data_IF_926016783245
#
_entry.id   IF_926016783245
#
_cell.length_a   1.000
_cell.length_b   1.000
_cell.length_c   1.000
_cell.angle_alpha   90.00
_cell.angle_beta   90.00
_cell.angle_gamma   90.00
#
_symmetry.space_group_name_H-M   'P 1'
#
loop_
_entity.id
_entity.type
_entity.pdbx_description
1 polymer ?
#
# COMPACT_ATOMS: atom_id res chain seq x y z
N UNK A 1 -15.69 17.80 -26.39
CA UNK A 1 -14.50 17.71 -25.84
C UNK A 1 -13.79 16.85 -25.50
N UNK A 2 -13.10 15.87 -26.34
CA UNK A 2 -12.43 14.57 -26.62
C UNK A 2 -11.43 14.62 -24.86
N UNK A 3 -11.78 13.96 -23.83
CA UNK A 3 -10.70 13.93 -23.18
C UNK A 3 -9.76 13.44 -22.77
N UNK A 4 -9.40 12.68 -23.91
CA UNK A 4 -7.99 11.96 -23.72
C UNK A 4 -6.99 13.22 -24.54
N UNK A 5 -7.52 13.27 -26.19
CA UNK A 5 -6.80 14.75 -25.87
C UNK A 5 -6.58 16.25 -25.37
N UNK A 6 -7.36 16.23 -24.16
CA UNK A 6 -7.27 17.35 -22.89
C UNK A 6 -5.97 16.91 -22.11
N UNK A 7 -6.28 15.54 -21.67
CA UNK A 7 -5.23 14.76 -20.33
C UNK A 7 -3.65 14.91 -21.22
N UNK A 8 -3.49 14.39 -22.68
CA UNK A 8 -2.46 14.69 -23.42
C UNK A 8 -2.24 15.97 -23.32
N UNK A 9 -2.47 16.49 -23.90
CA UNK A 9 -2.19 17.99 -23.57
C UNK A 9 -1.33 19.13 -22.31
N UNK A 10 -2.62 18.38 -21.26
CA UNK A 10 -2.20 18.63 -20.24
C UNK A 10 -1.39 18.18 -18.96
N UNK A 11 -0.51 17.13 -19.72
CA UNK A 11 0.31 16.06 -18.61
C UNK A 11 1.97 15.77 -19.82
N UNK A 12 2.36 16.28 -20.05
CA UNK A 12 3.62 16.62 -21.29
C UNK A 12 4.65 15.49 -20.45
N UNK A 13 4.70 16.43 -19.20
CA UNK A 13 5.85 15.75 -18.59
C UNK A 13 5.39 14.28 -17.81
N UNK A 14 4.62 13.62 -17.68
CA UNK A 14 3.65 12.79 -16.90
C UNK A 14 4.30 11.84 -18.42
N UNK A 15 3.66 12.04 -19.32
CA UNK A 15 3.99 10.99 -20.83
C UNK A 15 5.34 11.01 -20.91
N UNK A 16 6.53 12.05 -20.57
CA UNK A 16 7.91 11.85 -20.74
C UNK A 16 8.29 10.59 -19.49
N UNK A 17 7.94 10.84 -17.94
CA UNK A 17 8.09 10.34 -16.79
C UNK A 17 7.75 8.81 -17.17
N UNK A 18 6.24 8.41 -17.92
CA UNK A 18 6.65 7.16 -18.47
C UNK A 18 7.17 6.60 -18.97
N UNK A 19 7.40 6.75 -20.49
CA UNK A 19 8.13 6.46 -21.39
C UNK A 19 9.64 6.13 -20.45
N UNK A 20 10.38 7.26 -19.94
CA UNK A 20 11.15 6.85 -19.49
C UNK A 20 11.21 5.59 -17.98
N UNK A 21 10.36 6.08 -17.25
CA UNK A 21 9.77 4.62 -15.98
C UNK A 21 9.80 3.18 -17.00
N UNK A 22 8.89 3.21 -18.27
CA UNK A 22 8.72 1.76 -19.11
C UNK A 22 10.49 1.27 -19.48
N UNK A 23 11.23 1.96 -19.20
CA UNK A 23 13.27 1.25 -19.55
C UNK A 23 13.11 0.42 -18.06
N UNK A 24 12.67 1.11 -16.95
CA UNK A 24 13.50 0.55 -15.88
C UNK A 24 12.44 -0.30 -15.00
N UNK A 25 10.58 -0.08 -15.37
CA UNK A 25 10.06 -0.68 -14.14
C UNK A 25 9.12 -1.46 -14.94
N UNK A 26 8.48 -2.49 -14.83
CA UNK A 26 7.85 -3.49 -15.55
C UNK A 26 6.33 -2.65 -15.38
N UNK A 27 5.44 -2.40 -16.62
CA UNK A 27 4.91 -1.76 -16.94
C UNK A 27 4.75 -0.17 -16.38
N UNK A 28 5.91 0.29 -16.83
CA UNK A 28 5.93 2.15 -16.18
C UNK A 28 6.10 2.46 -14.45
N UNK A 29 5.52 1.22 -13.63
CA UNK A 29 5.27 1.48 -12.49
C UNK A 29 5.73 0.17 -11.44
N UNK A 30 5.77 0.54 -10.42
CA UNK A 30 6.01 -0.67 -9.03
C UNK A 30 4.64 -1.07 -8.68
N UNK A 31 3.44 -0.78 -8.95
CA UNK A 31 1.69 -0.80 -8.86
C UNK A 31 1.02 -0.84 -9.76
N UNK A 32 0.25 -2.15 -10.15
CA UNK A 32 0.05 -2.23 -11.47
C UNK A 32 -1.63 -1.67 -11.29
N UNK A 33 -2.44 -1.59 -9.88
CA UNK A 33 -3.22 -0.73 -9.67
C UNK A 33 -3.86 0.52 -9.88
N UNK A 34 -2.31 1.60 -10.07
CA UNK A 34 -2.58 3.19 -10.24
C UNK A 34 -2.38 2.97 -11.58
N UNK A 35 -2.01 2.25 -12.73
CA UNK A 35 -2.05 2.75 -13.89
C UNK A 35 -3.80 2.64 -14.93
N UNK A 36 -3.41 3.65 -15.18
CA UNK A 36 -5.34 4.54 -16.33
C UNK A 36 -4.11 4.64 -17.16
N UNK A 37 -4.89 4.32 -18.71
CA UNK A 37 -4.74 4.49 -19.70
C UNK A 37 -4.91 6.16 -20.37
N UNK A 38 -3.74 6.48 -21.00
CA UNK A 38 -2.65 6.20 -21.64
C UNK A 38 -1.26 5.92 -20.65
N UNK A 39 -1.69 6.59 -19.39
CA UNK A 39 -0.42 6.91 -18.74
C UNK A 39 -1.03 7.50 -17.27
N UNK A 40 -0.66 7.16 -16.35
CA UNK A 40 -0.77 7.49 -14.90
C UNK A 40 0.00 9.16 -14.66
N UNK A 41 -1.08 9.98 -13.98
CA UNK A 41 -0.09 11.51 -13.95
C UNK A 41 0.68 11.09 -13.11
N UNK A 42 1.99 11.72 -12.74
CA UNK A 42 3.14 11.51 -12.08
C UNK A 42 3.22 12.42 -11.10
N UNK A 43 3.00 11.76 -9.82
CA UNK A 43 2.53 13.04 -8.30
C UNK A 43 3.87 13.76 -8.01
N UNK A 44 3.96 15.04 -7.93
CA UNK A 44 4.92 15.91 -7.43
C UNK A 44 4.63 16.34 -5.56
N UNK A 45 3.52 16.43 -5.01
CA UNK A 45 3.20 16.59 -4.12
C UNK A 45 1.76 16.47 -3.61
N UNK A 46 1.62 16.44 -2.02
CA UNK A 46 0.30 16.32 -1.52
C UNK A 46 0.30 17.25 -0.30
N UNK A 47 -1.06 18.10 0.01
CA UNK A 47 -0.84 18.62 1.08
C UNK A 47 -2.37 18.41 1.80
N UNK A 48 -2.79 18.09 2.38
CA UNK A 48 -4.07 17.64 3.11
C UNK A 48 -4.88 16.63 2.02
N UNK A 49 -6.11 17.63 1.66
CA UNK A 49 -6.98 16.54 0.46
C UNK A 49 -6.70 16.54 -1.14
N UNK A 50 -5.47 17.80 -1.19
CA UNK A 50 -5.16 17.90 -2.39
C UNK A 50 -3.30 17.10 -3.12
N UNK A 51 -3.53 16.50 -4.50
CA UNK A 51 -1.90 16.29 -4.69
C UNK A 51 -2.09 17.20 -5.97
N UNK A 52 -0.87 17.31 -5.89
CA UNK A 52 0.02 18.28 -7.57
C UNK A 52 0.56 17.39 -8.13
N UNK A 53 0.40 16.96 -9.83
CA UNK A 53 1.17 16.68 -10.53
C UNK A 53 1.85 17.51 -11.06
N UNK A 54 3.65 16.60 -11.84
CA UNK A 54 4.18 17.31 -12.25
C UNK A 54 4.15 18.06 -13.30
N UNK A 55 3.10 18.45 -14.03
CA UNK A 55 2.84 19.48 -14.87
C UNK A 55 2.07 20.07 -14.34
N UNK A 56 1.99 20.57 -12.94
CA UNK A 56 1.48 21.39 -12.30
C UNK A 56 -0.30 21.79 -12.01
N UNK A 57 -1.02 20.51 -12.16
CA UNK A 57 -2.01 20.03 -12.09
C UNK A 57 -2.77 19.83 -10.85
N UNK A 58 -3.45 20.26 -10.32
CA UNK A 58 -4.21 19.98 -8.99
C UNK A 58 -5.40 18.91 -9.04
N UNK A 59 -5.22 18.02 -8.11
CA UNK A 59 -6.49 17.22 -8.01
C UNK A 59 -6.89 16.96 -6.38
N UNK A 60 -8.02 16.79 -6.24
CA UNK A 60 -8.66 16.04 -5.14
C UNK A 60 -8.13 14.64 -5.08
N UNK A 61 -7.18 14.38 -3.69
CA UNK A 61 -7.37 12.91 -3.98
C UNK A 61 -8.56 12.07 -3.23
N UNK A 62 -9.32 11.38 -3.78
CA UNK A 62 -10.23 10.70 -2.83
C UNK A 62 -9.70 9.34 -2.94
N UNK A 63 -8.88 8.97 -3.30
CA UNK A 63 -7.84 7.65 -3.26
C UNK A 63 -7.36 7.57 -1.75
N UNK A 64 -6.83 8.56 -1.10
CA UNK A 64 -6.18 8.41 0.09
C UNK A 64 -5.07 7.61 0.12
N UNK A 65 -4.30 6.87 -0.82
CA UNK A 65 -3.45 5.57 -0.92
C UNK A 65 -4.19 4.95 -0.38
N UNK A 66 -5.35 4.39 -0.70
CA UNK A 66 -6.19 2.74 -0.89
C UNK A 66 -6.43 3.37 1.01
N UNK A 67 -7.02 4.51 0.92
CA UNK A 67 -7.64 4.76 2.58
C UNK A 67 -6.83 4.46 3.58
N UNK A 68 -5.56 4.36 3.15
CA UNK A 68 -4.26 4.17 4.59
C UNK A 68 -4.09 6.31 4.99
N UNK A 69 -4.47 6.65 3.93
CA UNK A 69 -3.86 8.09 4.15
C UNK A 69 -5.09 9.02 5.25
N UNK A 70 -5.50 8.65 6.39
CA UNK A 70 -6.87 8.86 7.34
C UNK A 70 -6.03 10.58 7.40
N UNK A 71 -5.22 11.15 7.89
CA UNK A 71 -5.00 13.03 8.06
C UNK A 71 -4.99 13.82 6.78
N UNK A 72 -4.95 13.11 5.74
CA UNK A 72 -4.22 13.61 4.56
C UNK A 72 -2.76 13.89 4.04
N UNK A 73 -2.45 14.21 3.41
CA UNK A 73 -1.28 14.58 2.50
C UNK A 73 -0.18 15.81 3.35
N UNK A 74 0.89 15.46 4.01
CA UNK A 74 1.76 15.84 4.51
C UNK A 74 1.26 16.62 5.85
N UNK A 75 0.75 16.14 6.71
CA UNK A 75 -0.20 16.51 7.97
C UNK A 75 1.26 17.29 8.79
N UNK A 76 0.95 17.94 9.59
CA UNK A 76 1.97 18.79 10.30
C UNK A 76 2.37 18.09 11.46
N UNK A 77 1.67 17.98 12.29
CA UNK A 77 2.02 16.85 13.41
C UNK A 77 2.78 15.74 13.24
N UNK A 78 2.38 14.72 11.85
CA UNK A 78 3.41 13.78 11.23
C UNK A 78 4.27 13.91 10.52
N UNK A 79 4.54 14.86 9.81
CA UNK A 79 6.03 15.66 9.61
C UNK A 79 7.12 15.52 10.19
N UNK A 80 6.50 16.57 12.04
CA UNK A 80 6.95 17.01 12.92
C UNK A 80 7.63 16.21 13.36
N UNK A 81 6.50 14.82 13.75
CA UNK A 81 7.26 13.54 14.24
C UNK A 81 8.23 13.00 13.18
N UNK A 82 8.29 12.42 12.00
CA UNK A 82 9.05 11.85 11.39
C UNK A 82 10.27 12.60 10.93
N UNK A 83 10.59 13.91 11.38
CA UNK A 83 11.43 15.13 11.28
C UNK A 83 12.08 14.78 12.42
N UNK A 84 12.01 14.43 13.65
CA UNK A 84 12.32 14.22 14.76
C UNK A 84 13.17 12.96 14.79
N UNK A 85 12.36 11.98 14.53
CA UNK A 85 12.93 10.52 14.57
C UNK A 85 13.46 10.54 13.48
N UNK A 86 13.77 10.63 12.27
CA UNK A 86 14.93 10.20 11.38
C UNK A 86 16.43 10.71 11.65
N UNK A 87 15.94 11.76 11.86
CA UNK A 87 17.41 12.37 12.59
C UNK A 87 18.30 11.39 13.41
N UNK A 88 17.72 10.85 14.29
CA UNK A 88 17.96 9.40 14.67
C UNK A 88 18.79 8.33 14.28
N UNK A 89 18.01 7.68 13.03
CA UNK A 89 17.74 6.62 12.23
C UNK A 89 16.26 6.34 11.73
N UNK A 90 16.91 5.25 11.10
CA UNK A 90 14.80 5.05 10.34
C UNK A 90 14.97 3.46 10.34
N UNK A 91 16.12 2.56 10.50
CA UNK A 91 15.43 1.31 10.31
C UNK A 91 17.14 0.65 11.73
N UNK A 92 16.78 0.30 12.31
CA UNK A 92 17.50 -0.61 13.53
C UNK A 92 17.48 -2.32 13.67
N UNK A 93 18.33 -2.98 13.69
CA UNK A 93 17.89 -4.54 13.92
C UNK A 93 17.70 -4.73 15.89
N UNK A 94 17.34 -4.06 15.72
CA UNK A 94 16.79 -4.44 17.37
C UNK A 94 15.87 -3.56 17.57
N UNK A 95 14.97 -3.81 19.00
CA UNK A 95 13.55 -3.07 19.18
C UNK A 95 13.97 -1.19 19.49
N UNK A 96 12.54 -0.54 19.50
CA UNK A 96 12.43 0.96 19.75
C UNK A 96 11.57 1.29 20.43
N UNK A 97 11.37 1.56 21.42
CA UNK A 97 10.69 2.58 22.09
C UNK A 97 9.35 2.57 21.79
N UNK A 98 9.61 3.48 20.60
CA UNK A 98 8.45 4.21 19.52
C UNK A 98 7.60 2.85 19.09
N UNK A 99 7.85 2.01 18.61
CA UNK A 99 7.05 0.15 18.70
C UNK A 99 6.57 -0.11 20.10
N UNK A 100 7.00 0.43 20.93
CA UNK A 100 6.37 -0.38 22.49
C UNK A 100 5.19 1.19 22.51
N UNK A 101 5.39 1.88 22.24
CA UNK A 101 4.67 3.04 22.86
C UNK A 101 3.07 3.13 21.70
N UNK A 102 3.47 2.63 20.28
CA UNK A 102 2.47 2.61 19.61
C UNK A 102 1.50 1.20 19.59
N UNK A 103 2.45 -0.09 20.44
CA UNK A 103 1.74 -1.14 20.69
C UNK A 103 0.29 -0.93 21.49
N UNK A 104 1.01 -0.24 22.60
CA UNK A 104 0.56 0.19 24.13
C UNK A 104 -0.70 1.39 23.77
N UNK A 105 -0.78 2.29 22.99
CA UNK A 105 -1.97 3.15 22.21
C UNK A 105 -2.69 2.56 21.62
N UNK A 106 -2.13 1.45 20.76
CA UNK A 106 -3.35 0.53 20.11
C UNK A 106 -4.03 -0.70 20.69
N UNK A 107 -3.49 -1.00 22.06
CA UNK A 107 -4.01 -2.24 22.90
C UNK A 107 -4.84 -1.24 23.84
N UNK A 108 -4.68 0.33 24.18
CA UNK A 108 -5.84 0.97 24.95
C UNK A 108 -6.76 1.01 24.24
N UNK A 109 -7.12 1.29 22.94
CA UNK A 109 -8.03 1.69 22.01
C UNK A 109 -8.80 0.24 21.63
N UNK A 110 -8.39 -0.45 21.65
CA UNK A 110 -9.02 -1.98 21.16
C UNK A 110 -8.48 -3.00 22.38
N UNK A 111 -9.77 -3.16 22.85
CA UNK A 111 -9.20 -4.26 24.30
C UNK A 111 -9.16 -5.33 23.98
N UNK A 112 -9.89 -5.76 22.86
CA UNK A 112 -9.91 -7.20 22.36
C UNK A 112 -8.03 -7.69 22.17
N UNK A 113 -7.36 -6.70 22.22
CA UNK A 113 -6.16 -6.82 21.20
C UNK A 113 -4.97 -7.29 22.49
N UNK A 114 -4.36 -8.10 22.72
CA UNK A 114 -3.56 -8.39 24.37
C UNK A 114 -2.21 -8.27 23.60
N UNK A 115 -1.89 -8.37 22.30
CA UNK A 115 -0.23 -8.43 21.88
C UNK A 115 -0.71 -8.35 20.27
N UNK A 116 0.55 -7.07 20.15
CA UNK A 116 0.46 -6.66 18.81
C UNK A 116 2.04 -7.68 17.65
N UNK A 117 2.17 -7.73 16.79
CA UNK A 117 2.99 -7.79 15.95
C UNK A 117 3.07 -6.64 14.74
N UNK A 118 3.93 -5.79 14.53
CA UNK A 118 4.07 -4.90 13.22
C UNK A 118 4.75 -5.63 12.24
N UNK A 119 4.18 -5.47 11.06
CA UNK A 119 4.78 -5.89 9.85
C UNK A 119 4.77 -4.41 8.56
N UNK A 120 5.69 -4.88 7.91
CA UNK A 120 6.19 -3.82 6.69
C UNK A 120 5.12 -3.47 6.06
N UNK A 121 3.88 -4.53 5.23
CA UNK A 121 2.31 -3.88 4.50
C UNK A 121 1.43 -5.03 5.15
N UNK A 122 0.33 -4.75 4.89
CA UNK A 122 -0.90 -5.54 5.32
C UNK A 122 -0.47 -6.94 4.04
N UNK A 123 -0.36 -7.27 3.13
CA UNK A 123 0.50 -8.62 3.18
C UNK A 123 1.36 -9.44 3.66
N UNK A 124 2.25 -8.91 4.31
CA UNK A 124 2.92 -9.73 5.86
C UNK A 124 2.36 -9.99 7.12
N UNK A 125 1.07 -8.93 6.89
CA UNK A 125 0.20 -8.96 7.94
C UNK A 125 -0.62 -10.13 7.86
N UNK A 126 -1.38 -10.30 6.18
CA UNK A 126 -2.16 -11.32 6.26
C UNK A 126 -1.36 -12.80 6.27
N UNK A 127 -0.51 -12.89 5.81
CA UNK A 127 0.72 -13.84 5.45
C UNK A 127 0.81 -14.43 6.66
N UNK A 128 1.19 -13.91 7.99
CA UNK A 128 1.49 -13.73 8.93
C UNK A 128 -0.16 -14.42 10.13
N UNK A 129 -1.01 -13.29 10.10
CA UNK A 129 -2.15 -13.90 10.23
C UNK A 129 -2.61 -15.40 10.09
N UNK A 130 -2.05 -15.79 8.65
CA UNK A 130 -2.84 -16.84 8.30
C UNK A 130 -2.21 -18.63 8.85
N UNK A 131 -0.90 -18.20 9.03
CA UNK A 131 0.39 -19.15 9.48
C UNK A 131 0.10 -19.10 10.82
N UNK A 132 -0.31 -18.37 11.05
CA UNK A 132 -0.73 -18.21 12.90
C UNK A 132 -2.11 -18.85 12.98
N UNK A 133 -2.66 -19.03 12.29
CA UNK A 133 -3.84 -19.52 12.34
C UNK A 133 -4.16 -20.98 12.01
N UNK A 134 -3.54 -21.50 10.85
CA UNK A 134 -2.69 -22.62 10.56
C UNK A 134 -1.71 -23.68 11.81
N UNK A 135 -0.99 -22.70 12.07
CA UNK A 135 -0.47 -23.34 13.53
C UNK A 135 -1.21 -23.69 14.79
N UNK A 136 -2.42 -22.65 15.27
CA UNK A 136 -2.63 -22.86 16.47
C UNK A 136 -4.01 -23.64 15.95
N UNK A 137 -4.43 -23.94 15.16
CA UNK A 137 -5.86 -24.60 15.05
C UNK A 137 -5.42 -25.57 13.75
N UNK A 138 -4.00 -25.94 13.07
CA UNK A 138 -4.09 -27.40 12.67
C UNK A 138 -4.69 -27.51 11.11
N UNK A 139 -5.56 -26.74 11.16
CA UNK A 139 -6.52 -27.04 9.84
C UNK A 139 -5.75 -26.12 8.66
N UNK A 140 -5.78 -27.03 7.45
CA UNK A 140 -4.82 -25.80 6.29
C UNK A 140 -5.46 -24.99 5.18
N UNK A 141 -7.08 -25.47 5.22
CA UNK A 141 -7.72 -24.83 4.66
C UNK A 141 -8.06 -23.39 5.11
N UNK A 142 -7.75 -22.16 4.13
CA UNK A 142 -8.41 -20.87 4.49
C UNK A 142 -9.78 -20.16 3.09
N UNK A 143 -10.83 -20.03 3.90
CA UNK A 143 -11.83 -18.99 3.17
C UNK A 143 -11.62 -17.39 2.87
N UNK A 144 -11.42 -17.03 1.62
CA UNK A 144 -11.59 -16.17 1.62
C UNK A 144 -12.48 -15.38 0.31
N UNK A 145 -12.99 -13.99 0.81
CA UNK A 145 -13.71 -13.36 0.16
C UNK A 145 -13.67 -13.16 -1.46
N UNK A 146 -14.75 -14.04 -2.62
CA UNK A 146 -14.14 -13.94 -4.17
C UNK A 146 -13.79 -12.19 -4.40
N UNK A 147 -13.31 -11.60 -5.48
CA UNK A 147 -12.61 -10.01 -5.65
C UNK A 147 -12.31 -9.28 -4.67
N UNK A 148 -12.03 -10.00 -3.55
CA UNK A 148 -11.36 -9.28 -2.36
C UNK A 148 -10.30 -8.64 -2.61
N UNK A 149 -9.47 -7.99 -2.08
CA UNK A 149 -8.01 -7.87 -2.12
C UNK A 149 -7.59 -8.13 -0.43
N UNK A 150 -6.65 -9.11 -0.71
CA UNK A 150 -5.66 -9.86 0.55
C UNK A 150 -4.47 -9.91 0.74
N UNK A 151 -3.54 -9.11 0.10
CA UNK A 151 -2.49 -8.94 -0.48
C UNK A 151 -2.15 -9.97 -1.53
N UNK A 152 -0.48 -9.85 -1.20
CA UNK A 152 0.16 -10.67 -3.26
C UNK A 152 0.66 -11.56 -2.83
N UNK A 153 0.48 -12.31 -1.78
CA UNK A 153 1.55 -13.80 -1.39
C UNK A 153 0.55 -15.14 -1.72
N UNK A 154 0.93 -15.99 -1.82
CA UNK A 154 -0.13 -17.55 -2.81
C UNK A 154 -0.97 -17.74 -2.49
N UNK A 155 -1.14 -17.64 -1.23
CA UNK A 155 -2.53 -17.88 -0.52
C UNK A 155 -3.67 -16.84 -0.86
N UNK A 156 -3.67 -15.47 -0.77
CA UNK A 156 -4.10 -14.69 -1.28
C UNK A 156 -4.51 -15.04 -2.87
N UNK A 157 -3.28 -14.75 -3.61
CA UNK A 157 -3.63 -15.03 -4.77
C UNK A 157 -3.85 -16.42 -5.74
N UNK A 158 -3.75 -17.28 -5.02
CA UNK A 158 -4.48 -18.75 -4.87
C UNK A 158 -5.39 -18.52 -6.84
N UNK A 159 -5.49 -19.35 -7.40
CA UNK A 159 -5.93 -19.80 -8.76
C UNK A 159 -5.27 -18.77 -10.01
N UNK A 160 -4.23 -17.67 -9.54
CA UNK A 160 -3.74 -16.54 -10.76
C UNK A 160 -2.17 -17.63 -11.28
N UNK A 161 -2.01 -16.53 -12.37
CA UNK A 161 -0.70 -17.33 -13.14
C UNK A 161 0.79 -17.03 -11.90
N UNK A 162 1.59 -17.87 -12.14
CA UNK A 162 2.44 -18.12 -11.22
C UNK A 162 2.58 -18.44 -9.68
N UNK A 163 1.21 -19.02 -9.33
CA UNK A 163 0.86 -19.33 -8.39
C UNK A 163 0.52 -21.32 -8.44
N UNK A 164 1.02 -21.96 -7.54
CA UNK A 164 1.44 -23.73 -7.72
C UNK A 164 -0.49 -23.65 -7.46
N UNK A 165 -0.85 -24.76 -8.66
CA UNK A 165 -2.59 -25.42 -7.96
C UNK A 165 -2.62 -25.88 -6.47
N UNK A 166 -1.49 -26.76 -6.27
CA UNK A 166 -1.56 -26.75 -4.47
C UNK A 166 -2.03 -25.78 -3.42
N UNK A 167 -1.48 -25.00 -3.70
CA UNK A 167 -2.06 -23.42 -3.10
C UNK A 167 -3.53 -23.18 -3.13
N UNK A 168 -3.74 -23.71 -4.60
CA UNK A 168 -5.25 -23.43 -4.99
C UNK A 168 -5.93 -24.45 -4.34
N UNK A 169 -5.56 -25.67 -3.92
CA UNK A 169 -6.41 -26.75 -3.49
C UNK A 169 -6.38 -26.04 -1.65
N UNK A 170 -5.55 -25.42 -1.72
CA UNK A 170 -5.78 -24.80 0.15
C UNK A 170 -6.93 -23.26 0.39
N UNK A 171 -7.67 -23.20 -0.46
CA UNK A 171 -8.10 -22.13 -0.85
C UNK A 171 -10.00 -22.05 -1.00
N UNK A 172 -10.56 -21.45 -0.32
CA UNK A 172 -12.18 -21.68 -0.66
C UNK A 172 -12.99 -20.17 -0.90
N UNK A 173 -13.40 -20.18 -1.83
CA UNK A 173 -13.78 -18.63 -2.23
C UNK A 173 -15.71 -18.44 -2.29
#
# INVERSE_FOLDING_TARGET
MDVLAEYLTRTPRSAALFERATRSLPGGSTRTTIFAPPYPPYIESGQGIWIRDVDGNEYRDFLGNYTSLILGHAHPAVVAAVERHIRHGSAFAGPTEAEIELAEELRGRLPSIELIRFTNSGTEATMLAIRAARAFTRRPLIAKFQRAYHGTHDTALAGTAGVPDAIGSLVIE
#
